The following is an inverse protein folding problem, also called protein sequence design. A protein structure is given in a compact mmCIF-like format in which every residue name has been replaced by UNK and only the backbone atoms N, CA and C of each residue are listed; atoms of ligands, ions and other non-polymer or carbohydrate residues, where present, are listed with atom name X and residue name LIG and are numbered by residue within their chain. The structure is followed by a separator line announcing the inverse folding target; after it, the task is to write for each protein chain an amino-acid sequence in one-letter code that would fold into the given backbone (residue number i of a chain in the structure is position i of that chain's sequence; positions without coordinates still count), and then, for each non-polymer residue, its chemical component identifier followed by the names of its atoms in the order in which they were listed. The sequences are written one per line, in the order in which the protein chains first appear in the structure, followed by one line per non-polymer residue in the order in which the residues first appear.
data_IF_449748718679
#
_entry.id   IF_449748718679
#
_cell.length_a   1.000
_cell.length_b   1.000
_cell.length_c   1.000
_cell.angle_alpha   90.00
_cell.angle_beta   90.00
_cell.angle_gamma   90.00
#
_symmetry.space_group_name_H-M   'P 1'
#
loop_
_entity.id
_entity.type
_entity.pdbx_description
1 polymer ?
#
# COMPACT_ATOMS: atom_id res chain seq x y z
N UNK A 1 15.19 25.94 -2.69
CA UNK A 1 15.87 24.75 -4.34
C UNK A 1 14.47 23.91 -3.77
N UNK A 2 13.27 23.58 -2.96
CA UNK A 2 12.62 22.53 -2.95
C UNK A 2 11.42 22.87 -3.94
N UNK A 3 10.85 24.28 -4.71
CA UNK A 3 10.05 24.32 -5.24
C UNK A 3 10.28 23.98 -6.49
N UNK A 4 11.18 23.67 -7.25
CA UNK A 4 11.26 22.78 -8.61
C UNK A 4 10.63 21.14 -8.33
N UNK A 5 11.00 20.75 -7.71
CA UNK A 5 10.67 19.17 -7.73
C UNK A 5 9.03 18.59 -6.92
N UNK A 6 8.77 19.75 -6.09
CA UNK A 6 7.18 19.29 -5.89
C UNK A 6 6.47 19.67 -6.86
N UNK A 7 6.68 20.41 -8.01
CA UNK A 7 5.88 20.70 -9.25
C UNK A 7 6.70 20.17 -10.36
N UNK A 8 7.44 19.63 -10.65
CA UNK A 8 7.81 18.42 -11.34
C UNK A 8 6.72 17.79 -11.15
N UNK A 9 6.75 16.72 -10.09
CA UNK A 9 6.02 16.12 -9.34
C UNK A 9 4.52 15.85 -9.83
N UNK A 10 4.14 17.34 -9.47
CA UNK A 10 2.70 17.37 -9.55
C UNK A 10 2.85 17.38 -11.13
N UNK A 11 3.09 17.73 -11.80
CA UNK A 11 3.14 17.78 -13.25
C UNK A 11 3.27 16.81 -13.82
N UNK A 12 3.79 15.89 -13.13
CA UNK A 12 4.08 13.85 -13.89
C UNK A 12 2.73 13.38 -13.13
N UNK A 13 2.61 13.70 -11.79
CA UNK A 13 1.13 13.30 -11.42
C UNK A 13 -0.16 13.48 -12.33
N UNK A 14 -0.06 14.89 -13.13
CA UNK A 14 -0.94 15.05 -13.71
C UNK A 14 -0.68 14.42 -15.19
N UNK A 15 0.52 14.51 -15.86
CA UNK A 15 0.19 13.60 -17.02
C UNK A 15 0.79 12.30 -17.24
N UNK A 16 1.36 11.83 -16.16
CA UNK A 16 0.99 10.40 -15.90
C UNK A 16 -0.50 9.81 -15.15
N UNK A 17 -1.49 9.09 -14.86
CA UNK A 17 -2.71 8.90 -14.23
C UNK A 17 -2.35 7.52 -13.45
N UNK A 18 -1.11 6.99 -13.80
CA UNK A 18 -1.25 5.72 -13.10
C UNK A 18 0.43 6.00 -12.08
N UNK A 19 0.71 7.44 -12.47
CA UNK A 19 2.23 7.62 -11.31
C UNK A 19 1.71 7.71 -9.53
N UNK A 20 2.09 6.83 -9.09
CA UNK A 20 1.69 6.92 -7.75
C UNK A 20 3.23 7.29 -6.75
N UNK A 21 3.40 7.98 -5.62
CA UNK A 21 4.19 8.37 -5.25
C UNK A 21 4.07 7.81 -3.57
N UNK A 22 5.26 7.84 -3.15
CA UNK A 22 4.76 7.47 -1.75
C UNK A 22 4.93 8.49 -1.03
N UNK A 23 3.30 9.37 -1.03
CA UNK A 23 2.99 10.61 0.07
C UNK A 23 2.32 9.53 1.05
N UNK A 24 2.58 9.81 2.45
CA UNK A 24 2.23 9.30 3.14
C UNK A 24 0.64 8.73 3.17
N UNK A 25 0.07 7.89 3.78
CA UNK A 25 -0.95 7.46 4.12
C UNK A 25 -2.26 8.33 3.76
N UNK A 26 -2.74 8.32 2.87
CA UNK A 26 -4.13 9.66 2.79
C UNK A 26 -5.16 9.31 3.62
N UNK A 27 -5.26 9.71 4.68
CA UNK A 27 -6.67 9.74 5.45
C UNK A 27 -7.81 9.52 4.47
N UNK A 28 -8.29 10.99 3.47
CA UNK A 28 -9.34 10.55 2.27
C UNK A 28 -9.10 9.25 1.60
N UNK A 29 -8.30 8.75 1.32
CA UNK A 29 -8.23 7.63 0.77
C UNK A 29 -9.00 6.61 1.37
N UNK A 30 -8.38 6.54 2.74
CA UNK A 30 -8.39 5.28 3.75
C UNK A 30 -10.43 5.76 3.79
N UNK A 31 -10.99 6.77 3.75
CA UNK A 31 -11.98 7.19 4.42
C UNK A 31 -13.41 7.05 3.45
N UNK A 32 -12.47 6.92 2.07
CA UNK A 32 -13.07 6.77 0.64
C UNK A 32 -13.28 5.14 0.50
N UNK A 33 -12.15 4.50 0.84
CA UNK A 33 -11.99 2.85 0.95
C UNK A 33 -13.15 2.26 1.68
N UNK A 34 -13.58 2.93 3.02
CA UNK A 34 -14.27 2.48 3.99
C UNK A 34 -15.83 2.87 3.70
N UNK A 35 -16.11 3.51 3.02
CA UNK A 35 -17.45 4.22 2.35
C UNK A 35 -17.49 3.24 1.01
N UNK A 36 -16.99 2.69 0.02
CA UNK A 36 -16.55 2.26 -0.85
C UNK A 36 -17.36 0.59 -0.34
N UNK A 37 -16.42 0.21 0.68
CA UNK A 37 -17.44 -1.20 1.22
C UNK A 37 -18.26 -1.09 2.11
N UNK A 38 -18.36 -0.11 2.70
CA UNK A 38 -19.78 -0.03 3.23
C UNK A 38 -21.47 0.32 2.38
N UNK A 39 -20.97 0.64 1.11
CA UNK A 39 -21.69 0.82 0.06
C UNK A 39 -21.97 -0.31 -0.64
N UNK A 40 -21.01 -0.41 -0.67
CA UNK A 40 -21.03 -2.47 -1.49
C UNK A 40 -22.00 -3.35 -0.64
N UNK A 41 -21.52 -3.22 0.68
CA UNK A 41 -22.50 -4.30 1.79
C UNK A 41 -24.16 -3.61 1.27
N UNK A 42 -24.27 -2.58 1.44
CA UNK A 42 -25.65 -1.58 1.53
C UNK A 42 -26.43 -2.09 -0.07
N UNK A 43 -25.57 -1.89 -0.95
CA UNK A 43 -26.20 -2.18 -2.15
C UNK A 43 -26.23 -3.80 -2.64
N UNK A 44 -25.72 -4.65 -1.96
CA UNK A 44 -26.20 -6.08 -1.53
C UNK A 44 -27.69 -6.10 -0.98
N UNK A 45 -27.83 -5.64 0.31
CA UNK A 45 -28.84 -5.62 1.05
C UNK A 45 -30.36 -5.12 0.15
N UNK A 46 -29.78 -3.99 -0.72
CA UNK A 46 -31.15 -4.00 -1.43
C UNK A 46 -31.66 -4.87 -2.29
N UNK A 47 -30.67 -5.56 -2.85
CA UNK A 47 -31.01 -6.78 -3.75
C UNK A 47 -31.25 -7.94 -3.19
N UNK A 48 -30.92 -8.07 -1.66
CA UNK A 48 -31.16 -9.46 -0.96
C UNK A 48 -32.05 -9.67 -0.08
N UNK A 49 -32.79 -8.49 0.10
CA UNK A 49 -34.21 -7.78 0.56
C UNK A 49 -33.76 -7.52 2.43
N UNK A 50 -32.34 -7.41 2.50
CA UNK A 50 -32.31 -6.83 3.96
C UNK A 50 -30.71 -7.74 4.30
N UNK A 51 -30.05 -8.68 3.43
CA UNK A 51 -28.59 -9.02 4.15
C UNK A 51 -28.06 -8.31 3.21
N UNK A 52 -27.04 -7.90 4.44
CA UNK A 52 -25.65 -7.00 4.27
C UNK A 52 -24.74 -8.04 3.68
N UNK A 53 -24.00 -7.54 2.78
CA UNK A 53 -22.59 -8.07 2.76
C UNK A 53 -21.57 -7.79 3.78
N UNK A 54 -20.19 -9.01 3.37
CA UNK A 54 -19.09 -8.91 4.73
C UNK A 54 -18.38 -8.10 4.16
N UNK A 55 -18.02 -6.97 3.00
CA UNK A 55 -17.40 -6.15 2.42
C UNK A 55 -16.52 -5.19 3.62
N UNK A 56 -17.04 -4.72 4.63
CA UNK A 56 -16.80 -3.89 5.17
C UNK A 56 -15.85 -5.00 6.74
N UNK A 57 -16.67 -5.78 6.75
CA UNK A 57 -16.07 -6.51 7.54
C UNK A 57 -14.62 -7.11 6.91
N UNK A 58 -14.55 -7.45 6.10
CA UNK A 58 -13.07 -7.76 5.45
C UNK A 58 -12.56 -6.71 5.60
N UNK A 59 -12.77 -5.89 4.84
CA UNK A 59 -11.55 -4.51 5.26
C UNK A 59 -10.96 -3.99 6.56
N UNK A 60 -11.77 -4.26 7.24
CA UNK A 60 -11.24 -4.16 8.46
C UNK A 60 -10.14 -5.77 8.98
N UNK A 61 -10.99 -7.09 8.66
CA UNK A 61 -9.91 -7.64 8.63
C UNK A 61 -8.45 -7.52 8.15
N UNK A 62 -8.57 -7.36 6.72
CA UNK A 62 -7.49 -6.92 6.02
C UNK A 62 -6.28 -5.63 6.68
N UNK A 63 -7.02 -4.66 6.88
CA UNK A 63 -6.26 -3.81 7.74
C UNK A 63 -5.89 -3.88 8.75
N UNK A 64 -6.41 -5.02 9.98
CA UNK A 64 -5.95 -5.45 11.08
C UNK A 64 -5.05 -6.22 11.13
N UNK A 65 -4.57 -7.29 9.66
CA UNK A 65 -3.69 -7.82 9.06
C UNK A 65 -2.50 -7.49 8.67
N UNK A 66 -2.24 -5.98 8.50
CA UNK A 66 -1.52 -5.14 8.03
C UNK A 66 -0.91 -4.42 9.14
N UNK A 67 -1.41 -4.34 10.29
CA UNK A 67 -1.02 -3.37 11.52
C UNK A 67 -0.72 -4.43 12.64
N UNK A 68 0.41 -4.10 13.70
CA UNK A 68 1.10 -5.16 14.75
C UNK A 68 0.53 -4.66 15.56
N UNK A 69 -0.72 -5.36 16.44
CA UNK A 69 -1.76 -4.99 17.40
C UNK A 69 -2.25 -3.39 17.38
N UNK A 70 -2.78 -3.33 15.95
CA UNK A 70 -3.65 -1.68 16.13
C UNK A 70 -4.93 -1.98 14.93
N UNK A 71 -5.57 -1.45 15.13
CA UNK A 71 -6.54 -1.24 14.24
C UNK A 71 -7.25 0.14 13.97
N UNK A 72 -7.44 -0.10 12.77
CA UNK A 72 -7.88 1.47 12.26
C UNK A 72 -9.62 1.51 12.22
N UNK A 73 -10.25 2.46 12.66
CA UNK A 73 -11.51 2.85 12.08
C UNK A 73 -11.77 3.98 12.03
N UNK A 74 -13.10 4.14 11.29
CA UNK A 74 -13.79 5.52 10.42
C UNK A 74 -14.56 6.04 11.36
N UNK A 75 -14.85 7.34 12.04
CA UNK A 75 -15.75 7.85 13.35
C UNK A 75 -17.02 7.59 12.55
N UNK A 76 -17.79 7.77 13.30
CA UNK A 76 -19.05 7.69 12.74
C UNK A 76 -19.60 8.05 11.67
N UNK A 77 -19.67 9.46 11.75
CA UNK A 77 -19.98 10.63 10.18
C UNK A 77 -18.91 10.41 9.03
N UNK A 78 -17.84 9.00 9.11
CA UNK A 78 -16.65 9.29 8.27
C UNK A 78 -15.93 10.44 7.89
N UNK A 79 -15.97 11.86 8.92
CA UNK A 79 -14.65 12.63 8.32
C UNK A 79 -13.58 12.29 9.19
N UNK A 80 -13.00 11.48 9.55
CA UNK A 80 -11.93 10.96 9.84
C UNK A 80 -11.51 9.44 10.04
N UNK A 81 -10.48 9.05 10.48
CA UNK A 81 -10.03 7.87 11.07
C UNK A 81 -9.39 7.80 12.36
N UNK A 82 -9.58 6.65 13.58
CA UNK A 82 -8.69 6.62 14.03
C UNK A 82 -7.90 5.19 14.44
N UNK A 83 -6.53 5.48 15.11
CA UNK A 83 -6.07 4.23 14.90
C UNK A 83 -5.82 4.11 17.01
N UNK A 84 -6.13 2.42 17.08
CA UNK A 84 -5.95 2.40 18.25
C UNK A 84 -5.26 1.09 18.18
N UNK A 85 -4.86 0.96 19.59
CA UNK A 85 -3.95 -0.66 20.03
C UNK A 85 -4.89 -1.62 20.24
N UNK A 86 -4.98 -2.76 19.62
CA UNK A 86 -5.54 -4.02 19.58
C UNK A 86 -5.22 -4.90 20.86
N UNK A 87 -5.41 -4.18 22.11
CA UNK A 87 -5.10 -4.62 23.35
C UNK A 87 -5.87 -3.87 24.44
N UNK A 88 -6.79 -4.93 24.70
CA UNK A 88 -7.81 -4.70 25.75
C UNK A 88 -7.39 -3.64 27.12
N UNK A 89 -7.52 -2.86 27.25
CA UNK A 89 -7.66 -2.23 28.30
C UNK A 89 -7.04 -0.67 28.58
N UNK A 90 -6.32 -0.23 27.41
CA UNK A 90 -6.43 1.13 27.06
C UNK A 90 -6.70 1.10 25.89
N UNK A 91 -7.92 2.46 25.76
CA UNK A 91 -8.55 2.83 24.64
C UNK A 91 -7.71 4.33 24.05
N UNK A 92 -6.31 3.85 24.05
CA UNK A 92 -5.06 4.84 23.28
C UNK A 92 -5.56 5.26 22.10
N UNK A 93 -5.81 6.14 21.54
CA UNK A 93 -6.04 6.55 20.30
C UNK A 93 -4.01 7.05 19.72
N UNK A 94 -4.33 6.43 18.80
CA UNK A 94 -3.14 6.46 18.01
C UNK A 94 -3.36 7.80 16.81
N UNK A 95 -1.97 8.46 16.59
CA UNK A 95 -2.39 9.37 15.45
C UNK A 95 -1.85 8.44 14.05
N UNK A 96 -1.71 8.77 12.86
CA UNK A 96 -0.88 8.04 11.43
C UNK A 96 0.63 7.55 11.85
N UNK A 97 1.16 9.16 12.82
CA UNK A 97 2.43 9.29 12.90
C UNK A 97 2.93 8.54 14.13
N UNK A 98 1.96 8.20 14.96
CA UNK A 98 2.23 6.71 15.67
C UNK A 98 2.85 5.44 15.37
N UNK A 99 2.24 5.49 13.88
CA UNK A 99 2.29 3.67 13.22
C UNK A 99 4.21 3.82 13.13
N UNK A 100 4.37 2.88 12.79
CA UNK A 100 5.75 2.19 12.27
C UNK A 100 5.86 2.94 11.17
N UNK A 101 6.59 3.22 10.22
CA UNK A 101 7.01 3.58 8.78
C UNK A 101 6.23 2.09 7.51
N UNK A 102 6.97 1.41 8.55
CA UNK A 102 6.61 0.09 7.99
C UNK A 102 5.22 -0.05 7.51
N UNK A 103 4.40 -0.30 8.94
CA UNK A 103 3.07 -0.40 8.81
C UNK A 103 2.49 0.74 7.77
N UNK A 104 2.73 1.99 7.67
CA UNK A 104 2.18 3.28 6.69
C UNK A 104 2.65 2.63 5.74
N UNK A 105 3.70 2.13 5.20
CA UNK A 105 3.68 1.87 3.57
C UNK A 105 2.90 0.42 3.55
N UNK A 106 3.31 -0.48 3.98
CA UNK A 106 2.48 -1.84 3.35
C UNK A 106 0.83 -1.54 3.40
N UNK A 107 0.30 -0.98 4.63
CA UNK A 107 -1.49 -0.33 4.11
C UNK A 107 -1.21 1.04 3.28
N UNK A 108 -0.38 1.25 2.64
CA UNK A 108 -0.68 2.20 1.80
C UNK A 108 -0.34 1.43 0.39
N UNK A 109 0.51 0.37 0.11
CA UNK A 109 0.19 -0.52 -1.14
C UNK A 109 -0.72 -1.41 -0.98
N UNK A 110 -1.17 -1.43 -0.12
CA UNK A 110 -2.53 -2.26 -0.08
C UNK A 110 -3.73 -1.80 -0.56
N UNK A 111 -3.51 -0.42 -0.29
CA UNK A 111 -5.02 0.66 -0.61
C UNK A 111 -5.11 1.03 -1.83
N UNK A 112 -3.68 1.45 -2.09
CA UNK A 112 -3.44 1.91 -3.61
C UNK A 112 -3.79 0.69 -4.76
N UNK A 113 -3.39 -0.97 -4.42
CA UNK A 113 -4.34 -1.79 -5.04
C UNK A 113 -5.36 -1.95 -5.07
N UNK A 114 -5.72 -2.05 -3.95
CA UNK A 114 -7.50 -2.52 -3.78
C UNK A 114 -8.19 -1.67 -3.93
N UNK A 115 -7.91 -0.20 -3.34
CA UNK A 115 -8.87 0.48 -3.68
C UNK A 115 -9.52 1.72 -4.81
N UNK A 116 -8.25 1.56 -5.93
CA UNK A 116 -8.19 1.57 -7.14
C UNK A 116 -8.53 0.63 -7.89
N UNK A 117 -8.67 -0.28 -7.43
CA UNK A 117 -9.22 -1.51 -8.19
C UNK A 117 -8.10 -1.98 -9.53
N UNK A 118 -6.90 -1.94 -9.22
CA UNK A 118 -5.37 -2.19 -9.94
C UNK A 118 -5.59 -3.97 -10.48
N UNK A 119 -6.31 -3.91 -11.56
CA UNK A 119 -6.71 -5.47 -11.94
C UNK A 119 -6.29 -5.34 -13.01
N UNK A 120 -5.30 -6.72 -13.94
CA UNK A 120 -5.09 -6.97 -15.46
C UNK A 120 -4.24 -5.77 -15.41
N UNK A 121 -2.85 -5.67 -14.67
CA UNK A 121 -2.33 -4.76 -15.39
C UNK A 121 -0.60 -5.17 -15.04
N UNK A 122 0.42 -4.20 -15.61
CA UNK A 122 1.53 -4.13 -15.03
C UNK A 122 1.54 -2.98 -14.21
N UNK A 123 2.31 -3.44 -13.08
CA UNK A 123 3.12 -2.47 -12.22
C UNK A 123 4.20 -2.30 -11.73
N UNK A 124 4.73 -1.05 -12.27
CA UNK A 124 6.00 -0.66 -11.81
C UNK A 124 6.15 -0.14 -10.67
N UNK A 125 7.25 -1.05 -9.53
CA UNK A 125 7.31 -0.20 -7.87
C UNK A 125 9.12 -0.25 -8.14
N UNK A 126 9.16 0.78 -7.51
CA UNK A 126 10.28 0.75 -6.92
C UNK A 126 11.03 0.98 -5.42
N UNK A 127 11.88 0.45 -4.88
CA UNK A 127 12.10 0.34 -3.80
C UNK A 127 11.31 0.55 -2.61
N UNK A 128 10.08 -0.73 -2.74
CA UNK A 128 9.04 -1.12 -2.17
C UNK A 128 9.11 -1.61 -0.42
N UNK A 129 10.35 -2.41 -0.19
CA UNK A 129 10.50 -2.69 0.74
C UNK A 129 11.13 -1.51 1.62
N UNK A 130 11.83 -0.35 0.98
CA UNK A 130 11.99 1.19 1.63
C UNK A 130 11.35 0.85 3.11
N UNK A 131 12.34 1.23 4.19
CA UNK A 131 11.43 1.08 6.12
C UNK A 131 10.11 -0.35 6.21
N UNK A 132 11.04 -1.51 5.12
CA UNK A 132 10.16 -2.49 6.03
C UNK A 132 10.89 -3.80 6.98
N UNK A 133 10.49 -3.97 8.10
CA UNK A 133 11.30 -5.36 8.64
C UNK A 133 12.03 -6.21 7.47
N UNK A 134 12.96 -6.70 7.92
CA UNK A 134 13.18 -7.84 6.74
C UNK A 134 11.74 -9.50 6.56
N UNK A 135 11.45 -9.55 7.88
CA UNK A 135 10.02 -10.51 7.11
C UNK A 135 9.25 -10.38 6.41
N UNK A 136 8.79 -8.58 6.20
CA UNK A 136 7.92 -8.03 5.24
C UNK A 136 8.69 -8.09 3.83
N UNK A 137 9.66 -7.90 3.65
CA UNK A 137 10.46 -8.04 2.66
C UNK A 137 10.51 -9.07 2.35
N UNK A 138 10.34 -10.73 2.88
CA UNK A 138 10.22 -11.55 2.28
C UNK A 138 8.71 -11.96 1.74
N UNK A 139 7.58 -11.15 2.46
CA UNK A 139 6.50 -11.35 2.47
C UNK A 139 6.02 -10.77 1.52
N UNK A 140 5.96 -9.55 0.94
CA UNK A 140 6.00 -8.81 0.16
C UNK A 140 5.01 -9.19 -1.40
N UNK A 141 5.74 -9.78 -2.03
CA UNK A 141 6.05 -9.92 -3.12
C UNK A 141 4.65 -11.61 -3.04
N UNK A 142 4.81 -12.33 -2.10
CA UNK A 142 3.31 -13.24 -2.28
C UNK A 142 2.11 -12.50 -1.69
N UNK A 143 2.27 -11.15 -0.88
CA UNK A 143 1.50 -10.40 -0.70
C UNK A 143 0.79 -9.85 -1.75
N UNK A 144 1.37 -8.92 -2.63
CA UNK A 144 1.56 -8.47 -3.92
C UNK A 144 0.59 -9.18 -4.94
N UNK A 145 0.64 -10.65 -4.62
CA UNK A 145 0.34 -11.58 -5.74
C UNK A 145 -1.04 -11.82 -5.25
N UNK A 146 -0.93 -11.75 -3.63
CA UNK A 146 -2.67 -12.42 -2.61
C UNK A 146 -3.60 -10.98 -3.34
N UNK A 147 -3.17 -9.78 -2.96
CA UNK A 147 -3.89 -8.49 -3.24
C UNK A 147 -4.72 -8.50 -4.34
N UNK A 148 -4.00 -8.56 -5.42
CA UNK A 148 -4.53 -8.48 -6.68
C UNK A 148 -3.93 -9.50 -7.81
N UNK A 149 -4.05 -11.17 -7.82
CA UNK A 149 -3.33 -11.98 -8.72
C UNK A 149 -3.57 -11.60 -10.17
N UNK A 150 -4.05 -11.22 -10.83
CA UNK A 150 -4.66 -10.28 -12.12
C UNK A 150 -3.50 -9.60 -12.79
N UNK A 151 -2.37 -8.93 -11.92
CA UNK A 151 -1.39 -7.65 -12.35
C UNK A 151 0.23 -8.79 -12.70
N UNK A 152 0.97 -8.54 -13.13
CA UNK A 152 1.75 -8.41 -13.42
C UNK A 152 2.83 -7.63 -12.70
N UNK A 153 3.43 -7.60 -11.66
CA UNK A 153 4.57 -6.57 -10.83
C UNK A 153 6.08 -6.75 -11.16
N UNK A 154 6.98 -5.72 -11.58
CA UNK A 154 7.83 -5.35 -12.13
C UNK A 154 8.85 -4.69 -11.14
N UNK A 155 9.56 -5.33 -9.98
CA UNK A 155 10.27 -4.51 -9.18
C UNK A 155 11.35 -4.08 -9.36
N UNK A 156 12.11 -2.91 -8.85
CA UNK A 156 13.54 -2.59 -8.52
C UNK A 156 13.67 -2.22 -7.55
N UNK A 157 14.71 -2.80 -6.92
CA UNK A 157 15.14 -2.85 -5.47
C UNK A 157 16.79 -3.58 -5.29
N UNK A 158 17.39 -3.00 -4.47
CA UNK A 158 18.51 -3.50 -3.68
C UNK A 158 18.31 -4.09 -2.52
N UNK A 159 17.33 -4.68 -1.93
CA UNK A 159 17.29 -5.70 -1.25
C UNK A 159 17.72 -7.11 -1.61
N UNK A 160 18.31 -7.66 -1.11
CA UNK A 160 18.34 -9.36 -1.03
C UNK A 160 17.58 -10.13 -0.26
N UNK A 161 17.19 -9.73 1.15
CA UNK A 161 15.59 -10.24 1.15
C UNK A 161 14.50 -10.78 0.45
N UNK A 162 13.87 -9.36 -0.22
CA UNK A 162 12.95 -9.31 -1.19
C UNK A 162 13.70 -10.38 -2.72
N UNK A 163 14.62 -10.09 -2.93
CA UNK A 163 15.16 -11.28 -4.22
C UNK A 163 15.22 -12.81 -4.15
N UNK A 164 15.43 -12.94 -2.47
CA UNK A 164 15.04 -14.39 -1.59
C UNK A 164 14.41 -15.17 -1.97
N UNK A 165 13.08 -14.24 -1.84
CA UNK A 165 12.14 -14.20 -1.67
C UNK A 165 11.43 -15.16 -2.93
N UNK A 166 11.96 -15.44 -4.14
CA UNK A 166 11.61 -15.17 -5.45
C UNK A 166 12.74 -16.99 -5.76
N UNK A 167 11.77 -16.87 -6.97
CA UNK A 167 12.56 -18.24 -7.43
C UNK A 167 14.05 -17.39 -8.51
N UNK A 168 15.06 -17.90 -8.76
CA UNK A 168 15.71 -16.93 -9.40
C UNK A 168 15.61 -16.46 -10.91
N UNK A 169 14.48 -17.57 -11.63
CA UNK A 169 13.79 -17.05 -12.56
C UNK A 169 13.03 -15.79 -12.92
N UNK A 170 12.90 -15.12 -11.54
CA UNK A 170 12.13 -14.12 -11.84
C UNK A 170 13.01 -12.95 -11.12
N UNK A 171 14.49 -13.22 -10.90
CA UNK A 171 15.84 -12.28 -10.49
C UNK A 171 16.21 -11.88 -11.90
N UNK A 172 16.10 -10.50 -12.23
CA UNK A 172 16.92 -10.19 -12.97
C UNK A 172 18.21 -9.57 -12.42
N UNK A 173 19.66 -9.92 -12.13
CA UNK A 173 20.61 -9.04 -12.02
C UNK A 173 20.96 -7.74 -12.89
N UNK A 174 21.18 -6.71 -12.60
CA UNK A 174 21.41 -5.73 -13.58
C UNK A 174 22.90 -5.18 -13.10
N UNK A 175 23.95 -5.86 -13.78
CA UNK A 175 25.19 -5.50 -13.79
C UNK A 175 25.28 -4.18 -13.47
N UNK A 176 26.12 -3.37 -12.44
CA UNK A 176 26.49 -2.04 -12.85
C UNK A 176 27.28 -1.57 -13.65
N UNK A 177 27.03 -0.66 -14.25
CA UNK A 177 27.60 -0.57 -15.59
C UNK A 177 28.88 0.64 -15.42
N UNK A 178 30.35 0.21 -14.78
CA UNK A 178 30.80 0.99 -14.21
C UNK A 178 31.67 2.59 -15.62
N UNK A 179 31.19 3.18 -15.27
CA UNK A 179 31.19 4.33 -15.79
C UNK A 179 32.80 4.22 -15.88
N UNK A 180 32.81 3.78 -17.89
CA UNK A 180 34.32 4.29 -18.54
C UNK A 180 35.25 5.23 -17.44
N UNK A 181 36.03 5.13 -17.02
CA UNK A 181 36.70 5.91 -16.23
C UNK A 181 37.33 6.99 -17.58
N UNK A 182 36.35 8.08 -17.68
CA UNK A 182 37.45 9.24 -18.78
C UNK A 182 38.86 9.10 -18.23
N UNK A 183 39.78 8.34 -19.51
CA UNK A 183 41.14 8.40 -19.46
C UNK A 183 41.43 10.11 -19.73
N UNK A 184 42.12 10.36 -18.26
CA UNK A 184 42.86 11.85 -18.83
C UNK A 184 44.29 11.32 -19.03
N UNK A 185 43.95 11.78 -20.19
CA UNK A 185 45.11 12.23 -21.49
C UNK A 185 45.80 13.82 -20.83
#
# INVERSE_FOLDING_TARGET
ADTNYHSQLKQAKLSMTGLFTYDFLSVDILIKYFKMARDRDFKQAIHTAGEYGNHYKNLLSDFKSMLLNKVVLPNEDFSGVTFKLDDSDKNQELYPEDLSHGELKRLSIYMWIKYRNIENAIVLMDEIEIAFHPDWQYQIVQELKEWSPSNQYILATHSYPLCEALTPAHVKEIEPKLLKQETLD
#
